data_IF_437152367497
#
_entry.id   IF_437152367497
#
_cell.length_a   1.000
_cell.length_b   1.000
_cell.length_c   1.000
_cell.angle_alpha   90.00
_cell.angle_beta   90.00
_cell.angle_gamma   90.00
#
_symmetry.space_group_name_H-M   'P 1'
#
loop_
_entity.id
_entity.type
_entity.pdbx_description
1 polymer ?
#
# COMPACT_ATOMS: atom_id res chain seq x y z
N UNK A 1 -11.64 -10.20 -12.61
CA UNK A 1 -10.51 -9.46 -12.85
C UNK A 1 -9.23 -10.64 -12.78
N UNK A 2 -8.28 -10.48 -14.34
CA UNK A 2 -7.16 -10.94 -14.47
C UNK A 2 -5.92 -10.46 -14.49
N UNK A 3 -4.91 -10.36 -13.77
CA UNK A 3 -3.71 -10.36 -13.38
C UNK A 3 -2.98 -11.21 -14.47
N UNK A 4 -1.61 -10.05 -15.09
CA UNK A 4 -0.45 -10.91 -15.80
C UNK A 4 0.81 -11.42 -14.71
N UNK A 5 1.56 -12.29 -15.45
CA UNK A 5 1.95 -12.93 -14.54
C UNK A 5 3.43 -12.14 -14.13
N UNK A 6 3.59 -11.05 -14.81
CA UNK A 6 4.55 -10.16 -14.57
C UNK A 6 3.57 -8.80 -14.22
N UNK A 7 4.40 -8.40 -12.91
CA UNK A 7 3.43 -7.93 -12.22
C UNK A 7 4.39 -6.39 -11.36
N UNK A 8 3.64 -5.38 -10.72
CA UNK A 8 4.25 -4.73 -9.72
C UNK A 8 3.74 -4.88 -8.54
N UNK A 9 4.81 -4.97 -7.53
CA UNK A 9 4.52 -3.99 -5.63
C UNK A 9 4.85 -2.80 -5.56
N UNK A 10 3.44 -2.87 -5.37
CA UNK A 10 3.66 -1.17 -4.74
C UNK A 10 3.34 -1.34 -3.24
N UNK A 11 4.42 -0.57 -2.92
CA UNK A 11 4.49 -0.19 -1.28
C UNK A 11 4.31 0.89 -0.98
N UNK A 12 3.68 1.42 -0.10
CA UNK A 12 3.32 2.68 0.20
C UNK A 12 3.58 2.50 1.95
N UNK A 13 4.63 3.53 2.61
CA UNK A 13 4.94 3.39 3.86
C UNK A 13 4.33 4.58 4.40
N UNK A 14 3.36 4.46 5.49
CA UNK A 14 2.98 5.79 5.93
C UNK A 14 2.61 5.62 7.87
N UNK A 15 1.97 6.80 8.34
CA UNK A 15 1.74 6.60 9.53
C UNK A 15 0.70 6.22 9.90
N UNK A 16 0.34 5.44 11.43
CA UNK A 16 -1.04 4.93 10.97
C UNK A 16 -2.30 6.36 11.56
N UNK A 17 -1.05 7.48 12.10
CA UNK A 17 -2.10 8.40 12.33
C UNK A 17 -2.08 8.97 11.06
N UNK A 18 -1.43 8.97 9.92
CA UNK A 18 -1.82 10.13 8.54
C UNK A 18 -3.13 10.24 8.69
N UNK A 19 -3.61 11.19 8.61
CA UNK A 19 -5.17 11.29 7.44
C UNK A 19 -4.89 12.00 6.13
N UNK A 20 -6.48 12.05 5.51
CA UNK A 20 -7.20 12.37 4.12
C UNK A 20 -8.07 12.88 3.90
N UNK A 21 -8.85 14.00 4.43
CA UNK A 21 -9.75 14.78 4.28
C UNK A 21 -10.86 14.11 5.34
N UNK A 22 -9.91 14.12 6.61
CA UNK A 22 -10.56 13.81 7.60
C UNK A 22 -10.43 12.55 8.09
N UNK A 23 -10.26 11.95 6.94
CA UNK A 23 -10.46 10.28 7.30
C UNK A 23 -8.63 9.57 7.06
N UNK A 24 -8.60 8.35 8.47
CA UNK A 24 -7.16 7.87 8.08
C UNK A 24 -7.21 7.39 6.95
N UNK A 25 -6.00 8.06 6.33
CA UNK A 25 -4.93 8.00 5.30
C UNK A 25 -5.33 6.63 4.50
N UNK A 26 -4.72 5.43 5.42
CA UNK A 26 -4.83 4.14 5.12
C UNK A 26 -5.70 3.40 4.62
N UNK A 27 -7.41 4.29 5.26
CA UNK A 27 -8.21 4.03 4.96
C UNK A 27 -8.83 4.23 3.26
N UNK A 28 -8.66 5.75 3.28
CA UNK A 28 -8.72 6.57 2.19
C UNK A 28 -7.81 5.55 1.12
N UNK A 29 -6.34 5.33 1.07
CA UNK A 29 -6.02 4.84 0.06
C UNK A 29 -6.52 3.40 -0.44
N UNK A 30 -6.93 2.02 0.76
CA UNK A 30 -7.41 0.97 0.26
C UNK A 30 -8.98 0.88 -0.31
N UNK A 31 -10.05 2.73 -0.22
CA UNK A 31 -10.94 2.87 -0.87
C UNK A 31 -10.89 2.62 -1.95
N UNK A 32 -9.82 3.81 -1.93
CA UNK A 32 -9.04 4.54 -3.45
C UNK A 32 -9.20 3.25 -4.59
N UNK A 33 -7.63 2.55 -3.99
CA UNK A 33 -7.53 1.34 -4.85
C UNK A 33 -8.98 0.24 -4.86
N UNK A 34 -9.95 0.11 -4.04
CA UNK A 34 -10.73 -0.89 -4.54
C UNK A 34 -12.08 0.06 -5.45
N UNK A 35 -11.91 1.40 -5.68
CA UNK A 35 -12.79 2.25 -6.35
C UNK A 35 -12.08 1.97 -7.58
N UNK A 36 -11.13 2.17 -8.00
CA UNK A 36 -9.99 1.99 -9.29
C UNK A 36 -9.99 0.79 -9.61
N UNK A 37 -10.66 -0.53 -8.91
CA UNK A 37 -10.49 -1.69 -9.36
C UNK A 37 -8.92 -3.03 -9.16
N UNK A 38 -8.22 -2.05 -8.29
CA UNK A 38 -7.16 -2.84 -8.69
C UNK A 38 -7.56 -4.35 -7.75
N UNK A 39 -6.33 -5.02 -8.13
CA UNK A 39 -6.79 -6.49 -7.45
C UNK A 39 -6.98 -6.53 -6.02
N UNK A 40 -6.60 -5.82 -5.02
CA UNK A 40 -6.14 -6.50 -4.11
C UNK A 40 -4.97 -5.28 -2.83
N UNK A 41 -5.77 -4.90 -1.60
CA UNK A 41 -4.79 -4.37 -0.92
C UNK A 41 -4.41 -5.01 0.53
N UNK A 42 -3.40 -4.79 1.24
CA UNK A 42 -2.85 -5.35 2.65
C UNK A 42 -2.80 -4.35 3.30
N UNK A 43 -3.07 -4.09 4.12
CA UNK A 43 -2.21 -2.90 5.60
C UNK A 43 -1.59 -3.60 5.96
N UNK A 44 -0.60 -3.64 6.61
CA UNK A 44 0.44 -3.98 7.71
C UNK A 44 0.88 -3.53 8.97
N UNK A 45 0.65 -3.79 10.00
CA UNK A 45 1.25 -2.69 11.11
C UNK A 45 2.29 -3.28 11.40
N UNK A 46 3.50 -2.26 11.55
CA UNK A 46 4.56 -2.60 12.17
C UNK A 46 4.73 -2.02 13.50
N UNK A 47 5.49 -2.89 14.04
CA UNK A 47 5.90 -2.53 15.73
C UNK A 47 6.53 -1.73 16.34
N UNK A 48 6.90 -0.84 15.48
CA UNK A 48 8.33 0.19 15.69
C UNK A 48 8.45 0.85 14.06
N UNK A 49 9.16 1.49 14.34
CA UNK A 49 9.73 2.18 13.02
C UNK A 49 9.69 3.59 13.05
N UNK A 50 10.33 4.87 12.18
CA UNK A 50 10.39 6.34 12.18
C UNK A 50 10.52 6.63 10.38
N UNK A 51 9.44 7.48 9.98
CA UNK A 51 9.89 7.94 8.60
C UNK A 51 10.92 9.46 8.37
N UNK A 52 11.17 9.76 7.74
CA UNK A 52 11.48 10.79 7.11
C UNK A 52 11.51 12.38 8.39
N UNK A 53 9.97 12.31 8.37
CA UNK A 53 9.42 13.54 9.27
C UNK A 53 8.51 12.99 10.03
N UNK A 54 8.92 12.01 10.81
CA UNK A 54 7.92 10.83 11.65
C UNK A 54 9.22 10.88 13.03
N UNK A 55 8.89 11.12 14.56
CA UNK A 55 9.52 10.10 15.50
C UNK A 55 9.85 8.66 15.43
N UNK A 56 10.59 8.43 16.28
CA UNK A 56 10.50 6.43 16.62
C UNK A 56 9.14 6.38 17.34
N UNK A 57 8.98 5.66 16.31
CA UNK A 57 7.03 4.77 16.99
C UNK A 57 7.23 3.47 17.45
N UNK A 58 6.98 2.80 18.54
CA UNK A 58 7.19 1.73 19.15
C UNK A 58 6.13 1.16 19.97
N UNK A 59 5.49 -0.02 19.75
CA UNK A 59 4.19 -0.37 20.49
C UNK A 59 4.89 -0.83 21.88
N UNK A 60 5.90 -1.14 22.10
CA UNK A 60 6.73 -1.44 23.32
C UNK A 60 6.09 0.24 24.68
N UNK A 61 6.20 1.11 23.96
CA UNK A 61 5.55 2.72 24.71
C UNK A 61 3.83 2.43 24.98
N UNK A 62 3.18 2.25 26.30
CA UNK A 62 2.10 2.05 26.46
C UNK A 62 1.69 3.36 26.39
N UNK A 63 0.87 3.47 24.79
CA UNK A 63 0.72 5.19 25.12
C UNK A 63 -0.41 4.88 23.93
N UNK A 64 -1.85 5.57 24.38
CA UNK A 64 -2.77 5.37 23.41
C UNK A 64 -3.10 6.47 21.93
N UNK A 65 -2.22 7.11 21.93
CA UNK A 65 -1.93 7.95 20.48
C UNK A 65 -1.01 7.21 19.85
N UNK A 66 -0.38 6.43 19.80
CA UNK A 66 1.17 5.92 19.55
C UNK A 66 1.03 5.91 17.66
N UNK A 67 1.45 6.33 17.05
CA UNK A 67 1.25 6.34 15.41
C UNK A 67 2.54 5.68 14.92
N UNK A 68 2.08 4.17 14.64
CA UNK A 68 2.57 3.32 14.45
C UNK A 68 2.80 3.36 12.66
N UNK A 69 3.66 3.03 12.59
CA UNK A 69 4.36 2.55 10.80
C UNK A 69 3.47 1.44 9.90
N UNK A 70 2.90 1.94 8.60
CA UNK A 70 1.98 1.03 8.29
C UNK A 70 2.87 1.01 6.69
N UNK A 71 2.28 -0.48 6.52
CA UNK A 71 2.75 -0.75 4.92
C UNK A 71 1.47 -1.04 4.22
N UNK A 72 1.16 -0.47 3.48
CA UNK A 72 0.26 -0.73 1.96
C UNK A 72 0.69 -1.68 1.21
N UNK A 73 0.36 -2.89 0.56
CA UNK A 73 1.02 -3.50 -0.50
C UNK A 73 0.06 -3.52 -1.07
N UNK A 74 0.06 -3.25 -2.70
CA UNK A 74 -0.80 -3.82 -4.00
C UNK A 74 0.20 -4.46 -5.05
N UNK A 75 -0.49 -5.59 -5.09
CA UNK A 75 -0.04 -5.97 -6.42
C UNK A 75 -0.48 -5.89 -7.80
N UNK A 76 -0.16 -5.47 -8.79
CA UNK A 76 -1.37 -5.70 -9.75
C UNK A 76 -0.45 -5.18 -11.10
N UNK A 77 -1.03 -5.05 -12.11
CA UNK A 77 -0.50 -4.75 -13.51
C UNK A 77 0.43 -3.79 -13.71
N UNK A 78 1.18 -3.45 -14.41
CA UNK A 78 2.07 -1.99 -14.36
C UNK A 78 1.18 -0.81 -14.93
N UNK A 79 0.55 -1.47 -16.02
CA UNK A 79 -0.66 -0.14 -16.42
C UNK A 79 -1.16 0.42 -15.09
N UNK A 80 -2.19 -0.48 -14.53
CA UNK A 80 -3.16 -0.52 -13.54
C UNK A 80 -2.33 0.52 -12.11
N UNK A 81 -0.93 0.26 -12.15
CA UNK A 81 0.17 1.01 -10.85
C UNK A 81 -0.36 1.85 -11.43
N UNK A 82 0.61 2.33 -12.63
CA UNK A 82 1.34 3.22 -12.87
C UNK A 82 -0.33 4.44 -13.16
N UNK A 83 -1.92 3.88 -13.74
CA UNK A 83 -2.92 4.81 -13.24
C UNK A 83 -3.16 5.31 -11.93
N UNK A 84 -3.01 4.37 -11.04
CA UNK A 84 -3.19 4.86 -9.88
C UNK A 84 -1.94 5.65 -8.94
N UNK A 85 -1.14 5.45 -9.31
CA UNK A 85 -0.08 6.81 -8.99
C UNK A 85 -0.03 8.09 -8.18
N UNK A 86 -0.69 8.62 -9.83
CA UNK A 86 -1.24 10.13 -9.22
C UNK A 86 -2.26 10.32 -8.46
N UNK A 87 -3.59 9.36 -8.62
CA UNK A 87 -4.21 9.50 -7.61
C UNK A 87 -3.64 9.45 -6.11
N UNK A 88 -2.66 8.34 -5.68
CA UNK A 88 -2.44 8.43 -4.41
C UNK A 88 -0.83 9.10 -4.22
N UNK A 89 -0.80 10.26 -5.41
CA UNK A 89 0.59 11.40 -4.94
C UNK A 89 -0.56 12.66 -4.07
N UNK A 90 -1.78 12.42 -4.98
CA UNK A 90 -2.47 13.75 -4.55
C UNK A 90 -3.43 13.50 -2.78
N UNK A 91 -2.49 11.98 -2.90
CA UNK A 91 -3.67 11.54 -0.86
C UNK A 91 -2.54 12.10 0.02
N UNK A 92 -1.12 11.95 -0.69
CA UNK A 92 -0.10 11.57 0.66
C UNK A 92 0.70 13.34 0.33
N UNK A 93 0.98 13.89 1.82
CA UNK A 93 1.75 15.13 1.74
C UNK A 93 3.22 14.34 2.01
N UNK A 94 3.69 13.26 2.71
CA UNK A 94 4.33 12.60 2.86
C UNK A 94 4.11 11.25 3.14
N UNK A 95 5.76 10.79 2.99
CA UNK A 95 5.70 8.69 3.03
C UNK A 95 6.74 8.84 2.36
N UNK A 96 6.97 7.24 1.84
CA UNK A 96 7.95 6.58 1.13
C UNK A 96 6.88 5.43 0.36
N UNK A 97 6.73 5.60 -1.21
CA UNK A 97 6.47 5.25 -2.06
C UNK A 97 7.38 4.21 -3.19
N UNK A 98 7.29 2.76 -3.02
CA UNK A 98 8.19 2.27 -3.89
C UNK A 98 7.45 0.91 -5.24
N UNK A 99 8.43 0.71 -5.61
CA UNK A 99 7.89 0.00 -7.07
C UNK A 99 8.85 -0.97 -6.89
N UNK A 100 7.99 -2.23 -7.42
CA UNK A 100 8.65 -3.74 -7.58
C UNK A 100 8.52 -4.52 -8.28
N UNK A 101 9.13 -5.16 -9.36
CA UNK A 101 8.80 -6.16 -10.46
C UNK A 101 8.58 -7.31 -9.50
N UNK A 102 7.40 -7.99 -9.34
CA UNK A 102 7.41 -9.53 -8.91
C UNK A 102 6.31 -10.36 -10.45
N UNK A 103 6.41 -11.54 -10.00
CA UNK A 103 6.34 -12.78 -10.46
C UNK A 103 4.68 -13.35 -10.03
N UNK A 104 3.76 -12.80 -10.40
CA UNK A 104 2.79 -13.58 -10.37
C UNK A 104 2.35 -14.96 -10.20
N UNK A 105 1.92 -15.49 -9.41
CA UNK A 105 1.85 -17.55 -9.49
C UNK A 105 0.50 -17.73 -9.45
N UNK A 106 -0.33 -17.08 -8.93
CA UNK A 106 -1.49 -17.39 -8.69
C UNK A 106 -2.29 -16.54 -8.14
N UNK A 107 -3.67 -15.80 -8.71
CA UNK A 107 -4.11 -14.67 -8.29
C UNK A 107 -5.72 -15.14 -7.91
N UNK A 108 -6.55 -15.44 -7.30
CA UNK A 108 -8.16 -15.59 -6.90
C UNK A 108 -7.28 -17.41 -6.59
N UNK A 109 -8.70 -17.73 -7.78
CA UNK A 109 -8.88 -19.14 -8.04
C UNK A 109 -8.31 -20.06 -9.26
N UNK A 110 -7.51 -18.88 -9.77
CA UNK A 110 -6.73 -18.97 -10.92
C UNK A 110 -5.12 -18.98 -10.80
N UNK A 111 -4.77 -20.01 -11.44
CA UNK A 111 -3.59 -20.20 -11.81
C UNK A 111 -3.28 -18.88 -12.79
N UNK A 112 -2.20 -18.21 -12.77
CA UNK A 112 -1.58 -17.20 -13.53
C UNK A 112 -1.01 -17.99 -14.79
N UNK A 113 -0.89 -17.80 -16.17
CA UNK A 113 0.00 -18.72 -17.28
C UNK A 113 1.28 -18.21 -17.27
N UNK A 114 2.13 -19.03 -16.98
CA UNK A 114 3.70 -18.95 -16.79
C UNK A 114 4.15 -19.19 -18.01
N UNK A 115 5.33 -18.59 -18.89
CA UNK A 115 5.24 -18.57 -20.11
C UNK A 115 6.54 -19.36 -20.47
N UNK A 116 6.93 -19.65 -21.01
CA UNK A 116 7.38 -21.20 -22.32
C UNK A 116 8.69 -20.79 -22.11
#
# INVERSE_FOLDING_TARGET
>A
MQIPQQALLLRIFIGENDQFNGSPLHEAIVLKAREQHLAGATVLRGPMGFGKSSRLHTAKILRLSEDLPLVIEIVDSEDNINRFLPMLDEMMSSGLITLEKVQVLKYGDNAVSHPQ
#
